data_IF_114456467243
#
_entry.id   IF_114456467243
#
_cell.length_a   1.000
_cell.length_b   1.000
_cell.length_c   1.000
_cell.angle_alpha   90.00
_cell.angle_beta   90.00
_cell.angle_gamma   90.00
#
_symmetry.space_group_name_H-M   'P 1'
#
loop_
_entity.id
_entity.type
_entity.pdbx_description
1 polymer ?
#
# COMPACT_ATOMS: atom_id res chain seq x y z
N UNK A 1 -8.20 -21.03 0.54
CA UNK A 1 -7.79 -20.12 0.58
C UNK A 1 -7.08 -19.31 -0.62
N UNK A 2 -7.09 -20.44 -1.99
CA UNK A 2 -6.61 -20.10 -3.35
C UNK A 2 -7.68 -19.25 -4.10
N UNK A 3 -9.08 -19.25 -3.48
CA UNK A 3 -9.95 -18.30 -3.76
C UNK A 3 -9.83 -16.72 -3.53
N UNK A 4 -9.18 -16.54 -2.72
CA UNK A 4 -9.01 -14.86 -2.42
C UNK A 4 -7.55 -14.49 -2.68
N UNK A 5 -6.60 -15.01 -3.48
CA UNK A 5 -5.75 -14.85 -4.87
C UNK A 5 -5.58 -15.44 -5.79
N UNK A 6 -5.63 -14.40 -6.46
CA UNK A 6 -4.53 -14.42 -7.97
C UNK A 6 -3.97 -14.06 -8.42
N UNK A 7 -2.95 -15.04 -8.66
CA UNK A 7 -1.75 -15.20 -8.39
C UNK A 7 -0.87 -13.87 -9.83
N UNK A 8 -1.71 -13.97 -11.07
CA UNK A 8 -1.45 -12.97 -11.64
C UNK A 8 -2.79 -11.60 -12.45
N UNK A 9 -2.75 -10.84 -11.87
CA UNK A 9 -4.75 -10.58 -12.80
C UNK A 9 -4.35 -9.45 -14.23
N UNK A 10 -4.94 -9.31 -14.57
CA UNK A 10 -5.12 -8.86 -16.25
C UNK A 10 -5.75 -7.65 -15.98
N UNK A 11 -6.52 -6.85 -14.97
CA UNK A 11 -7.09 -5.20 -15.08
C UNK A 11 -5.64 -4.55 -14.06
N UNK A 12 -6.06 -3.22 -14.49
CA UNK A 12 -5.46 -2.07 -14.00
C UNK A 12 -3.95 -2.48 -13.88
N UNK A 13 -4.08 -2.82 -15.00
CA UNK A 13 -2.40 -2.92 -15.28
C UNK A 13 -1.53 -1.53 -15.82
N UNK A 14 -0.69 -0.90 -15.58
CA UNK A 14 -0.19 0.03 -16.08
C UNK A 14 0.53 -0.24 -17.56
N UNK A 15 -0.06 0.36 -18.94
CA UNK A 15 0.47 0.19 -20.15
C UNK A 15 1.10 2.13 -20.09
N UNK A 16 2.44 1.59 -20.95
CA UNK A 16 3.20 2.50 -21.46
C UNK A 16 3.00 3.73 -22.54
N UNK A 17 1.97 2.59 -23.44
CA UNK A 17 1.71 3.12 -24.61
C UNK A 17 0.00 3.86 -24.96
N UNK A 18 -0.39 3.63 -23.27
CA UNK A 18 -1.83 4.28 -22.86
C UNK A 18 -1.57 5.57 -22.74
N UNK A 19 -2.49 6.27 -23.51
CA UNK A 19 -2.42 7.75 -23.69
C UNK A 19 -3.81 8.24 -22.60
N UNK A 20 -4.49 7.09 -21.88
CA UNK A 20 -5.57 7.35 -20.78
C UNK A 20 -4.43 7.79 -18.97
N UNK A 21 -5.27 8.08 -18.44
CA UNK A 21 -4.54 8.56 -16.97
C UNK A 21 -4.35 6.99 -16.24
N UNK A 22 -3.40 6.38 -15.75
CA UNK A 22 -3.67 5.62 -15.15
C UNK A 22 -3.99 5.84 -13.27
N UNK A 23 -5.03 4.95 -13.41
CA UNK A 23 -5.59 5.08 -11.66
C UNK A 23 -4.80 4.66 -10.59
N UNK A 24 -4.48 5.21 -9.62
CA UNK A 24 -3.29 5.52 -8.80
C UNK A 24 -3.64 5.59 -7.52
N UNK A 25 -4.04 4.52 -6.52
CA UNK A 25 -4.38 4.41 -5.47
C UNK A 25 -3.63 5.48 -4.48
N UNK A 26 -3.89 5.80 -3.03
CA UNK A 26 -3.10 5.89 -1.82
C UNK A 26 -2.01 4.56 -1.87
N UNK A 27 -2.71 3.79 -1.35
CA UNK A 27 -2.15 2.21 -0.43
C UNK A 27 -1.05 2.12 -1.77
N UNK A 28 -1.33 1.70 -3.11
CA UNK A 28 -0.35 1.86 -4.82
C UNK A 28 0.29 2.60 -4.44
N UNK A 29 0.72 3.59 -3.81
CA UNK A 29 1.98 4.43 -4.02
C UNK A 29 2.77 4.54 -2.86
N UNK A 30 2.01 4.24 -1.54
CA UNK A 30 2.70 3.76 -0.18
C UNK A 30 3.53 2.39 -0.92
N UNK A 31 2.92 1.25 -1.33
CA UNK A 31 3.86 0.53 -1.93
C UNK A 31 5.12 0.54 -2.26
N UNK A 32 5.02 1.77 -3.35
CA UNK A 32 6.20 2.25 -3.97
C UNK A 32 6.64 2.64 -3.20
N UNK A 33 6.76 3.60 -1.83
CA UNK A 33 7.39 4.15 -1.43
C UNK A 33 7.97 3.18 -0.57
N UNK A 34 7.63 2.05 0.07
CA UNK A 34 8.04 0.51 0.53
C UNK A 34 9.02 -0.39 -0.13
N UNK A 35 8.50 -0.38 -1.47
CA UNK A 35 9.47 -1.38 -2.54
C UNK A 35 9.31 -0.63 -3.93
N UNK A 36 10.00 -0.35 -4.39
CA UNK A 36 9.83 0.19 -6.20
C UNK A 36 9.46 -1.40 -7.10
N UNK A 37 10.26 -2.45 -6.71
CA UNK A 37 10.07 -3.41 -7.07
C UNK A 37 9.13 -4.33 -7.09
N UNK A 38 8.35 -4.40 -5.64
CA UNK A 38 6.87 -5.09 -5.95
C UNK A 38 6.12 -4.28 -6.21
N UNK A 39 6.19 -2.87 -6.06
CA UNK A 39 4.98 -1.72 -6.87
C UNK A 39 5.28 -1.98 -8.79
N UNK A 40 6.20 -1.89 -9.38
CA UNK A 40 6.27 -2.56 -10.49
C UNK A 40 5.75 -4.24 -11.07
N UNK A 41 6.09 -5.32 -10.19
CA UNK A 41 5.41 -6.63 -10.39
C UNK A 41 4.14 -6.27 -9.97
N UNK A 42 3.62 -5.55 -8.95
CA UNK A 42 1.94 -5.41 -8.51
C UNK A 42 1.59 -4.38 -10.19
N UNK A 43 2.01 -3.41 -10.23
CA UNK A 43 1.13 -2.51 -11.31
C UNK A 43 1.70 -3.00 -13.07
N UNK A 44 2.74 -3.31 -12.94
CA UNK A 44 3.22 -3.32 -14.23
C UNK A 44 2.48 -4.90 -15.13
N UNK A 45 3.01 -5.60 -13.80
CA UNK A 45 3.31 -6.99 -14.38
C UNK A 45 1.78 -8.03 -14.27
N UNK A 46 1.32 -6.75 -12.65
CA UNK A 46 0.36 -7.97 -12.35
C UNK A 46 0.38 -9.28 -11.22
N UNK A 47 1.21 -9.43 -10.64
CA UNK A 47 1.73 -9.60 -9.81
C UNK A 47 1.50 -9.26 -8.34
N UNK A 48 0.25 -9.12 -7.65
CA UNK A 48 0.46 -8.53 -5.95
C UNK A 48 0.87 -9.48 -5.24
N UNK A 49 1.35 -8.83 -4.19
CA UNK A 49 1.74 -9.90 -2.75
C UNK A 49 0.28 -10.22 -2.35
N UNK A 50 0.62 -11.28 -1.60
CA UNK A 50 -0.78 -12.31 -0.84
C UNK A 50 -1.48 -11.11 -0.03
N UNK A 51 -2.86 -10.86 -0.18
CA UNK A 51 -2.94 -10.30 0.96
C UNK A 51 -3.05 -10.53 2.51
N UNK A 52 -3.37 -10.05 3.38
CA UNK A 52 -3.48 -10.43 4.91
C UNK A 52 -4.54 -10.24 5.43
N UNK A 53 -4.97 -10.71 6.37
CA UNK A 53 -6.42 -10.71 6.69
C UNK A 53 -7.16 -9.67 6.82
N UNK A 54 -8.70 -9.64 7.01
CA UNK A 54 -9.23 -8.28 6.99
C UNK A 54 -9.34 -8.49 8.71
N UNK A 55 -9.20 -6.84 8.81
CA UNK A 55 -9.51 -6.10 10.37
C UNK A 55 -10.86 -6.14 10.21
N UNK A 56 -11.82 -7.24 10.45
CA UNK A 56 -13.29 -6.84 10.61
C UNK A 56 -13.97 -5.98 11.51
N UNK A 57 -13.16 -6.66 12.75
CA UNK A 57 -13.34 -5.51 13.96
C UNK A 57 -12.86 -3.97 14.01
N UNK A 58 -12.12 -3.76 13.76
CA UNK A 58 -11.48 -2.46 13.03
C UNK A 58 -12.50 -1.40 11.86
N UNK A 59 -12.90 -2.22 10.85
CA UNK A 59 -13.98 -2.29 10.27
C UNK A 59 -15.30 -1.96 10.78
N UNK A 60 -15.65 -2.29 11.94
CA UNK A 60 -17.48 -1.64 12.75
C UNK A 60 -17.17 -0.82 13.25
N UNK A 61 -15.85 -0.60 14.07
CA UNK A 61 -15.60 0.55 14.64
C UNK A 61 -15.61 1.90 14.00
N UNK A 62 -14.59 1.60 12.82
CA UNK A 62 -15.30 2.71 11.64
C UNK A 62 -16.48 3.09 11.10
N UNK A 63 -17.34 1.89 10.96
CA UNK A 63 -18.94 1.64 10.40
C UNK A 63 -19.43 2.49 11.84
N UNK A 64 -19.31 2.79 12.47
CA UNK A 64 -19.58 2.67 13.63
C UNK A 64 -19.70 4.28 14.33
N UNK A 65 -18.09 4.66 14.30
CA UNK A 65 -17.59 6.33 14.00
C UNK A 65 -18.45 7.09 13.26
N UNK A 66 -18.40 6.53 11.95
CA UNK A 66 -19.17 7.46 10.85
C UNK A 66 -20.72 7.28 11.00
N UNK A 67 -21.35 6.66 11.49
CA UNK A 67 -23.05 6.58 11.82
C UNK A 67 -22.38 7.80 13.07
N UNK A 68 -21.93 7.96 13.99
CA UNK A 68 -21.80 8.75 14.70
C UNK A 68 -21.64 9.86 14.14
N UNK A 69 -20.69 10.61 13.48
CA UNK A 69 -20.56 11.94 13.25
C UNK A 69 -21.46 12.00 12.25
N UNK A 70 -22.50 11.09 11.38
CA UNK A 70 -23.13 11.32 10.62
C UNK A 70 -24.75 11.89 11.15
N UNK A 71 -24.59 11.53 12.12
CA UNK A 71 -25.76 12.24 13.16
C UNK A 71 -25.57 13.46 13.58
N UNK A 72 -24.47 13.79 14.07
CA UNK A 72 -24.03 15.37 14.20
C UNK A 72 -23.76 15.99 12.86
N UNK A 73 -23.49 15.78 11.76
CA UNK A 73 -22.97 16.31 10.26
C UNK A 73 -25.26 17.06 10.32
N UNK A 74 -25.93 15.85 9.93
CA UNK A 74 -27.29 16.00 9.62
C UNK A 74 -28.17 17.31 10.74
N UNK A 75 -27.52 17.59 11.58
CA UNK A 75 -28.10 18.53 12.85
C UNK A 75 -27.21 19.65 12.69
N UNK A 76 -25.67 19.89 11.89
CA UNK A 76 -24.79 20.75 11.98
C UNK A 76 -24.47 21.18 13.84
N UNK A 77 -24.04 20.60 14.22
CA UNK A 77 -23.65 20.15 15.64
C UNK A 77 -22.07 19.42 15.94
N UNK A 78 -21.68 20.28 16.96
CA UNK A 78 -19.96 19.83 17.10
C UNK A 78 -20.10 18.72 17.95
N UNK A 79 -19.49 17.49 17.72
CA UNK A 79 -19.12 16.47 18.41
C UNK A 79 -18.67 16.50 19.36
N UNK A 80 -19.22 15.44 20.75
CA UNK A 80 -18.17 15.34 21.72
C UNK A 80 -16.88 15.64 22.10
N UNK A 81 -16.35 14.94 21.26
CA UNK A 81 -14.79 14.39 21.07
C UNK A 81 -14.41 15.91 20.75
N UNK A 82 -14.91 16.86 19.64
CA UNK A 82 -13.88 17.92 19.70
C UNK A 82 -14.47 19.02 20.68
N UNK A 83 -15.43 19.13 21.31
CA UNK A 83 -15.73 19.97 22.30
C UNK A 83 -14.16 19.76 23.40
N UNK A 84 -14.50 18.26 23.89
CA UNK A 84 -13.37 17.84 24.99
C UNK A 84 -12.13 18.70 24.43
N UNK A 85 -11.55 18.14 22.69
CA UNK A 85 -10.18 18.45 22.72
C UNK A 85 -10.22 20.13 22.59
N UNK A 86 -11.04 21.14 22.57
CA UNK A 86 -11.42 22.56 22.52
C UNK A 86 -10.93 22.71 21.15
N UNK A 87 -11.93 21.45 19.56
CA UNK A 87 -11.32 22.00 18.62
C UNK A 87 -13.01 22.37 17.97
N UNK A 88 -12.64 24.05 17.39
CA UNK A 88 -13.57 24.62 16.90
C UNK A 88 -14.23 24.57 15.06
N UNK A 89 -15.32 22.96 15.30
CA UNK A 89 -15.38 22.56 14.04
C UNK A 89 -16.67 21.86 13.98
N UNK A 90 -17.23 21.53 12.70
CA UNK A 90 -18.03 20.61 12.71
C UNK A 90 -17.70 19.53 11.65
N UNK A 91 -18.92 18.21 11.93
CA UNK A 91 -18.63 17.82 10.62
C UNK A 91 -19.13 18.13 9.40
N UNK A 92 -18.13 18.17 8.30
CA UNK A 92 -18.36 18.85 7.06
C UNK A 92 -19.88 17.97 6.44
N UNK A 93 -20.74 19.09 5.80
CA UNK A 93 -21.72 18.28 4.65
C UNK A 93 -21.40 19.08 3.40
N UNK A 94 -21.45 17.85 2.70
CA UNK A 94 -21.20 17.88 0.91
C UNK A 94 -21.61 16.59 0.93
N UNK A 95 -22.38 17.01 -0.86
CA UNK A 95 -22.67 16.36 -1.76
C UNK A 95 -21.73 15.11 -1.86
N UNK A 96 -20.63 15.19 -2.10
CA UNK A 96 -19.50 14.03 -2.48
C UNK A 96 -19.25 13.55 -1.53
N UNK A 97 -19.27 14.05 -0.33
CA UNK A 97 -18.77 13.49 0.95
C UNK A 97 -18.96 11.57 0.59
N UNK A 98 -19.97 11.28 0.84
CA UNK A 98 -20.31 9.45 0.62
C UNK A 98 -19.44 9.03 -0.79
N UNK A 99 -19.24 9.67 -1.48
CA UNK A 99 -18.31 9.48 -2.53
C UNK A 99 -17.15 9.38 -2.18
N UNK A 100 -16.56 10.28 -1.48
CA UNK A 100 -15.20 10.13 -1.09
C UNK A 100 -14.75 9.49 0.03
N UNK A 101 -16.16 8.85 0.38
CA UNK A 101 -15.90 7.64 1.81
C UNK A 101 -15.77 6.31 1.20
N UNK A 102 -16.19 6.31 -0.35
CA UNK A 102 -15.82 4.76 -1.25
C UNK A 102 -14.90 4.36 -1.64
N UNK A 103 -14.19 3.39 -0.65
CA UNK A 103 -13.17 2.91 -1.22
C UNK A 103 -12.18 2.25 -2.71
N UNK A 104 -13.19 2.27 -3.72
CA UNK A 104 -13.55 2.32 -4.62
C UNK A 104 -13.13 3.08 -5.66
N UNK A 105 -13.99 4.43 -5.46
CA UNK A 105 -14.12 5.88 -5.61
C UNK A 105 -13.17 6.92 -4.96
N UNK A 106 -13.07 7.07 -3.82
CA UNK A 106 -12.45 8.13 -3.00
C UNK A 106 -12.65 9.57 -3.45
N UNK A 107 -12.05 10.91 -2.88
CA UNK A 107 -11.03 11.98 -3.66
C UNK A 107 -10.35 11.19 -4.69
N UNK A 108 -10.79 11.91 -5.75
CA UNK A 108 -9.84 11.60 -7.06
C UNK A 108 -9.11 13.39 -7.75
N UNK A 109 -8.03 13.11 -7.91
CA UNK A 109 -7.41 14.27 -8.41
C UNK A 109 -6.21 13.79 -9.78
N UNK A 110 -6.29 14.18 -10.78
CA UNK A 110 -5.37 14.22 -11.72
C UNK A 110 -4.09 15.15 -11.85
N UNK A 111 -3.13 14.36 -11.11
CA UNK A 111 -1.61 14.52 -11.67
C UNK A 111 -0.84 14.78 -13.14
N UNK A 112 -0.85 16.08 -13.59
CA UNK A 112 -0.95 16.09 -14.65
C UNK A 112 0.74 15.54 -15.47
N UNK A 113 1.70 16.12 -14.46
CA UNK A 113 2.88 15.82 -14.96
C UNK A 113 3.03 14.39 -14.95
N UNK A 114 2.57 13.10 -13.93
CA UNK A 114 3.01 11.91 -13.83
C UNK A 114 1.17 11.21 -14.91
N UNK A 115 0.74 11.59 -15.22
CA UNK A 115 -0.49 11.71 -15.88
C UNK A 115 -1.10 10.43 -15.26
N UNK A 116 -1.33 10.83 -13.71
CA UNK A 116 -1.74 9.94 -12.66
C UNK A 116 -2.96 10.22 -12.27
N UNK A 117 -4.40 9.89 -12.49
CA UNK A 117 -5.54 9.98 -11.90
C UNK A 117 -5.17 9.04 -10.08
N UNK A 118 -4.75 10.04 -9.16
CA UNK A 118 -4.64 9.96 -8.21
C UNK A 118 -5.69 9.76 -6.75
N UNK A 119 -6.42 8.18 -6.16
CA UNK A 119 -7.20 8.42 -5.51
C UNK A 119 -7.05 7.48 -4.30
N UNK A 120 -8.03 8.21 -3.24
CA UNK A 120 -7.99 7.87 -1.91
C UNK A 120 -9.08 8.18 -1.13
N UNK A 121 -9.97 7.38 -0.57
CA UNK A 121 -10.91 7.64 0.46
C UNK A 121 -10.76 7.96 2.00
N UNK A 122 -11.35 8.52 2.14
CA UNK A 122 -11.20 9.37 3.57
C UNK A 122 -12.21 9.00 4.67
N UNK A 123 -11.69 8.89 5.62
CA UNK A 123 -12.67 8.29 6.58
C UNK A 123 -13.90 9.60 7.14
N UNK A 124 -13.31 10.78 7.26
CA UNK A 124 -14.37 12.34 7.82
C UNK A 124 -13.68 12.89 7.33
N UNK A 125 -14.39 13.88 7.06
CA UNK A 125 -13.54 15.78 6.83
C UNK A 125 -14.46 16.25 7.76
N UNK A 126 -14.09 16.96 8.52
CA UNK A 126 -14.08 18.14 9.03
C UNK A 126 -14.18 19.87 8.98
N UNK A 127 -15.16 20.82 9.28
CA UNK A 127 -15.08 22.21 8.88
C UNK A 127 -15.17 22.88 9.94
N UNK A 128 -13.97 24.13 10.11
CA UNK A 128 -13.99 25.32 10.92
C UNK A 128 -14.42 26.33 10.50
N UNK A 129 -14.86 27.20 11.34
CA UNK A 129 -15.59 28.91 10.79
C UNK A 129 -14.51 29.84 10.09
N UNK A 130 -13.53 29.50 9.34
CA UNK A 130 -12.58 29.76 9.11
C UNK A 130 -12.82 29.22 7.35
N UNK A 131 -13.52 27.92 7.53
CA UNK A 131 -13.78 27.69 6.10
C UNK A 131 -12.90 26.61 5.77
N UNK A 132 -11.63 26.01 6.70
CA UNK A 132 -10.76 25.28 6.47
C UNK A 132 -11.32 23.80 6.16
N UNK A 133 -11.13 22.75 5.60
CA UNK A 133 -11.64 21.39 5.56
C UNK A 133 -10.08 20.73 6.52
N UNK A 134 -10.57 19.72 7.35
CA UNK A 134 -9.51 19.35 8.72
C UNK A 134 -9.99 18.21 7.83
N UNK A 135 -9.03 17.25 7.47
CA UNK A 135 -8.68 15.36 7.41
C UNK A 135 -9.01 15.11 8.62
N UNK A 136 -9.86 13.48 8.69
CA UNK A 136 -9.71 12.82 10.27
C UNK A 136 -10.44 11.39 9.31
N UNK A 137 -8.84 10.71 10.29
CA UNK A 137 -9.09 9.39 10.11
C UNK A 137 -9.19 8.46 11.27
N UNK A 138 -9.81 7.19 11.12
CA UNK A 138 -9.81 7.28 11.98
C UNK A 138 -8.92 5.20 12.01
N UNK A 139 -8.69 5.30 13.45
CA UNK A 139 -7.42 4.19 13.65
C UNK A 139 -8.45 3.39 15.01
N UNK A 140 -8.15 2.04 14.68
CA UNK A 140 -8.24 1.31 15.79
C UNK A 140 -7.48 -0.01 16.19
N UNK A 141 -7.25 -0.11 17.53
CA UNK A 141 -6.10 -1.19 18.10
C UNK A 141 -6.82 -1.53 19.31
N UNK A 142 -5.40 -2.60 19.75
CA UNK A 142 -5.49 -2.93 20.86
C UNK A 142 -4.27 -3.22 21.56
N UNK A 143 -3.63 -2.12 22.47
CA UNK A 143 -2.64 -2.30 22.66
C UNK A 143 -2.70 -2.04 24.31
N UNK A 144 -1.31 -2.60 24.88
CA UNK A 144 -1.04 -1.65 26.94
C UNK A 144 -0.62 -0.38 26.46
N UNK A 145 -1.02 0.67 27.26
CA UNK A 145 -0.56 1.92 27.24
C UNK A 145 -1.44 2.97 25.89
N UNK A 146 -0.55 4.42 26.48
CA UNK A 146 -1.13 5.18 25.36
C UNK A 146 -1.05 4.59 23.88
N UNK A 147 -2.07 5.36 22.78
CA UNK A 147 -2.19 5.59 21.39
C UNK A 147 -1.75 6.63 21.66
N UNK A 148 -0.19 6.82 20.22
CA UNK A 148 0.29 7.64 20.24
C UNK A 148 0.53 7.49 18.33
N UNK A 149 1.48 8.75 17.63
CA UNK A 149 2.10 8.28 15.97
C UNK A 149 3.39 8.46 15.95
N UNK A 150 4.04 7.44 17.05
CA UNK A 150 5.52 7.54 17.04
C UNK A 150 6.32 6.46 16.71
N UNK A 151 5.80 5.30 16.14
CA UNK A 151 6.19 3.76 15.73
C UNK A 151 6.71 3.95 13.94
N UNK A 152 7.84 3.75 13.89
CA UNK A 152 8.19 3.56 12.38
C UNK A 152 7.13 3.46 11.77
N UNK A 153 6.34 2.46 11.44
CA UNK A 153 5.56 1.70 10.89
C UNK A 153 4.24 2.59 10.79
N UNK A 154 4.45 3.84 11.53
CA UNK A 154 2.92 4.80 11.43
C UNK A 154 3.28 6.03 10.65
N UNK A 155 4.69 5.73 9.83
CA UNK A 155 4.86 6.71 8.43
C UNK A 155 3.87 6.86 7.69
N UNK A 156 3.30 5.68 7.20
CA UNK A 156 2.20 5.25 6.40
C UNK A 156 0.81 5.99 6.72
N UNK A 157 0.80 6.16 8.07
CA UNK A 157 -0.96 6.97 8.67
C UNK A 157 0.07 8.44 8.50
N UNK A 158 0.61 9.09 8.79
CA UNK A 158 1.18 10.31 8.72
C UNK A 158 0.70 10.74 6.92
N UNK A 159 1.74 9.53 5.81
CA UNK A 159 1.77 9.86 4.72
C UNK A 159 0.07 9.69 4.04
N UNK A 160 -0.58 9.03 4.95
CA UNK A 160 -2.29 8.48 4.23
C UNK A 160 -2.84 9.73 4.79
N UNK A 161 -2.67 10.69 5.84
CA UNK A 161 -3.12 12.01 5.97
C UNK A 161 -2.95 12.64 5.10
N UNK A 162 -2.01 13.32 4.52
CA UNK A 162 -1.03 13.81 4.16
C UNK A 162 -1.37 13.84 2.21
N UNK A 163 -1.76 12.86 2.19
CA UNK A 163 -2.15 12.74 0.87
C UNK A 163 -4.09 12.65 0.65
N UNK A 164 -4.60 13.09 1.46
CA UNK A 164 -5.75 13.09 1.52
C UNK A 164 -5.95 14.95 1.28
N UNK A 165 -5.23 15.20 2.32
CA UNK A 165 -5.11 16.98 2.32
C UNK A 165 -5.00 16.90 0.91
N UNK A 166 -3.81 16.79 0.45
CA UNK A 166 -3.56 17.11 -1.10
C UNK A 166 -4.68 16.81 -2.18
N UNK A 167 -4.96 15.35 -1.92
CA UNK A 167 -6.18 15.57 -2.97
C UNK A 167 -7.35 16.26 -2.52
N UNK A 168 -7.85 17.19 -1.46
CA UNK A 168 -8.93 17.69 -1.60
C UNK A 168 -8.68 19.22 -2.09
N UNK A 169 -6.93 19.64 -1.51
CA UNK A 169 -6.36 20.89 -1.85
C UNK A 169 -6.50 20.88 -3.64
N UNK A 170 -6.02 19.89 -4.34
CA UNK A 170 -6.23 19.41 -5.66
C UNK A 170 -7.19 20.00 -6.57
N UNK A 171 -8.38 19.42 -5.50
CA UNK A 171 -10.26 19.85 -5.79
C UNK A 171 -10.28 21.17 -5.34
N UNK A 172 -9.41 22.30 -5.29
CA UNK A 172 -10.24 23.52 -4.80
C UNK A 172 -10.32 23.96 -3.53
N UNK A 173 -10.42 23.47 -2.70
CA UNK A 173 -10.46 23.47 -1.55
C UNK A 173 -9.87 23.85 0.04
N UNK A 174 -10.04 24.86 0.73
CA UNK A 174 -9.50 25.18 1.37
C UNK A 174 -9.17 24.17 2.90
N UNK A 175 -7.50 23.47 2.99
CA UNK A 175 -7.60 22.59 3.84
C UNK A 175 -6.60 22.81 4.85
N UNK A 176 -6.74 22.61 6.38
CA UNK A 176 -5.64 23.16 7.07
C UNK A 176 -5.01 21.72 6.86
N UNK A 177 -3.42 22.48 7.27
CA UNK A 177 -2.36 22.26 7.56
C UNK A 177 -2.56 21.16 8.54
N UNK A 178 -3.36 20.99 9.82
CA UNK A 178 -3.61 20.20 11.08
C UNK A 178 -5.02 19.37 10.54
N UNK A 179 -4.68 18.08 10.23
CA UNK A 179 -5.40 16.62 10.87
C UNK A 179 -5.50 16.17 11.83
N UNK A 180 -6.62 14.93 11.99
CA UNK A 180 -6.67 14.59 13.30
C UNK A 180 -7.00 12.95 12.78
N UNK A 181 -6.09 11.91 13.93
CA UNK A 181 -6.37 10.90 13.91
C UNK A 181 -7.46 10.61 15.30
N UNK A 182 -8.91 10.11 14.85
CA UNK A 182 -9.52 9.64 16.02
C UNK A 182 -9.06 7.99 16.54
N UNK A 183 -8.35 7.99 17.05
CA UNK A 183 -7.76 6.60 17.59
C UNK A 183 -8.68 6.55 18.92
N UNK A 184 -9.32 5.14 18.99
CA UNK A 184 -9.94 3.85 19.49
C UNK A 184 -8.52 2.83 20.19
N UNK A 185 -8.53 2.77 20.73
CA UNK A 185 -7.88 1.97 21.79
C UNK A 185 -8.33 0.63 22.70
N UNK A 186 -8.58 -0.57 22.58
CA UNK A 186 -9.69 -1.74 22.84
C UNK A 186 -8.92 -1.59 23.83
N UNK A 187 -9.80 -1.83 24.99
CA UNK A 187 -9.26 -1.80 26.54
C UNK A 187 -8.90 -3.36 26.88
N UNK A 188 -8.35 -4.05 27.33
CA UNK A 188 -8.34 -5.36 27.41
C UNK A 188 -8.02 -5.70 28.74
N UNK A 189 -7.50 -4.64 29.61
CA UNK A 189 -7.68 -4.41 31.10
C UNK A 189 -8.94 -4.46 32.26
N UNK A 190 -9.78 -5.27 31.81
CA UNK A 190 -10.86 -4.89 32.14
C UNK A 190 -11.38 -6.68 32.72
N UNK A 191 -12.00 -6.95 33.83
CA UNK A 191 -12.00 -8.05 34.53
C UNK A 191 -12.43 -9.25 33.33
N UNK A 192 -13.53 -8.82 32.66
CA UNK A 192 -14.23 -10.36 31.85
C UNK A 192 -14.20 -9.61 30.48
N UNK A 193 -14.60 -10.30 29.42
CA UNK A 193 -14.81 -10.08 28.04
C UNK A 193 -16.55 -9.35 27.50
N UNK A 194 -17.56 -10.21 28.51
CA UNK A 194 -18.38 -9.51 29.14
C UNK A 194 -19.49 -9.33 27.62
N UNK A 195 -19.24 -9.64 26.26
CA UNK A 195 -19.82 -9.69 25.09
C UNK A 195 -19.43 -7.83 24.87
N UNK A 196 -18.54 -7.50 25.34
CA UNK A 196 -18.26 -6.12 25.21
C UNK A 196 -16.56 -5.76 25.07
N UNK A 197 -16.37 -5.11 23.91
CA UNK A 197 -15.02 -4.21 23.56
C UNK A 197 -15.34 -3.29 24.28
N UNK A 198 -14.35 -2.46 25.38
CA UNK A 198 -14.32 -1.22 25.94
C UNK A 198 -13.17 -0.75 25.20
N UNK A 199 -13.40 0.60 24.77
CA UNK A 199 -12.37 1.61 23.85
C UNK A 199 -12.16 3.19 24.92
N UNK A 200 -10.64 3.62 25.21
CA UNK A 200 -10.33 4.53 25.06
C UNK A 200 -10.47 5.22 23.91
N UNK A 201 -10.78 6.71 23.78
CA UNK A 201 -10.96 7.22 22.11
C UNK A 201 -9.68 8.37 22.55
N UNK A 202 -8.59 8.50 22.03
CA UNK A 202 -7.57 9.89 21.79
C UNK A 202 -8.61 10.48 20.38
N UNK A 203 -8.02 11.62 20.50
CA UNK A 203 -8.01 13.00 19.28
C UNK A 203 -6.69 13.51 18.84
N UNK A 204 -5.87 12.54 18.07
CA UNK A 204 -4.50 13.12 18.17
C UNK A 204 -4.06 13.83 17.16
N UNK A 205 -3.72 15.23 17.12
CA UNK A 205 -3.19 16.30 15.98
C UNK A 205 -2.30 16.07 15.28
N UNK A 206 -1.96 16.18 13.85
CA UNK A 206 -1.03 15.70 13.27
C UNK A 206 -1.29 17.20 12.07
N UNK A 207 0.37 17.98 11.91
CA UNK A 207 0.54 18.85 11.19
C UNK A 207 1.32 18.34 9.80
N UNK A 208 0.16 17.76 8.73
CA UNK A 208 0.39 17.50 7.38
C UNK A 208 1.60 18.11 6.35
N UNK A 209 2.76 17.55 5.97
CA UNK A 209 3.16 17.87 4.60
C UNK A 209 3.40 16.79 3.31
N UNK A 210 2.91 17.80 2.36
CA UNK A 210 2.44 17.12 1.21
C UNK A 210 3.18 17.39 0.27
N UNK A 211 4.41 18.45 0.38
CA UNK A 211 5.51 18.39 -0.50
C UNK A 211 6.51 17.52 -1.15
N UNK A 212 6.66 16.03 -0.62
CA UNK A 212 6.74 15.08 -1.30
C UNK A 212 6.14 14.41 -2.16
N UNK A 213 4.79 14.29 -2.64
CA UNK A 213 4.02 13.44 -3.21
C UNK A 213 3.98 14.14 -4.61
N UNK A 214 4.04 15.18 -5.23
CA UNK A 214 4.65 15.38 -6.43
C UNK A 214 5.59 14.65 -6.85
N UNK A 215 6.85 14.91 -6.23
CA UNK A 215 7.76 14.21 -6.49
C UNK A 215 8.28 12.55 -6.71
N UNK A 216 7.38 11.75 -5.64
CA UNK A 216 6.42 10.52 -5.11
C UNK A 216 6.21 9.95 -6.23
N UNK A 217 5.27 10.78 -6.96
CA UNK A 217 4.18 10.62 -8.19
C UNK A 217 5.19 10.47 -9.31
N UNK A 218 6.36 11.56 -9.62
CA UNK A 218 7.07 11.73 -10.86
C UNK A 218 7.81 9.99 -11.14
N UNK A 219 8.45 9.51 -10.03
CA UNK A 219 9.53 8.70 -9.40
C UNK A 219 8.76 7.28 -9.82
N UNK A 220 7.59 7.21 -9.42
CA UNK A 220 6.41 5.77 -9.26
C UNK A 220 6.50 5.76 -10.78
N UNK A 221 6.06 7.29 -11.65
CA UNK A 221 6.09 6.90 -12.88
C UNK A 221 7.60 6.67 -13.98
N UNK A 222 8.27 7.17 -13.64
CA UNK A 222 9.31 6.70 -14.27
C UNK A 222 9.78 4.57 -13.85
N UNK A 223 9.49 4.73 -12.57
CA UNK A 223 9.61 3.30 -12.32
C UNK A 223 8.89 2.54 -13.28
N UNK A 224 7.44 2.65 -13.39
CA UNK A 224 6.58 2.25 -13.93
C UNK A 224 7.01 2.16 -16.22
N UNK A 225 7.74 3.33 -16.21
CA UNK A 225 8.03 3.70 -17.52
C UNK A 225 9.24 2.28 -18.07
N UNK A 226 10.14 2.10 -17.01
CA UNK A 226 11.26 1.31 -16.87
C UNK A 226 10.77 0.18 -17.80
N UNK A 227 11.49 -0.51 -18.34
CA UNK A 227 11.47 -2.35 -19.26
C UNK A 227 12.23 -3.34 -18.52
N UNK A 228 12.83 -2.33 -17.50
CA UNK A 228 13.61 -3.50 -15.91
C UNK A 228 13.07 -3.67 -14.73
N UNK A 229 12.71 -4.78 -14.18
CA UNK A 229 12.23 -4.90 -13.08
C UNK A 229 13.16 -4.38 -11.84
N UNK A 230 12.70 -3.46 -11.35
CA UNK A 230 13.63 -2.58 -10.30
C UNK A 230 14.39 -3.81 -9.27
N UNK A 231 15.67 -3.39 -8.44
CA UNK A 231 15.99 -4.27 -7.76
C UNK A 231 15.60 -4.62 -6.09
N UNK A 232 15.26 -5.91 -5.68
CA UNK A 232 14.95 -5.92 -4.82
C UNK A 232 15.36 -5.11 -3.62
N UNK A 233 14.67 -4.82 -2.80
CA UNK A 233 14.78 -4.18 -1.33
C UNK A 233 14.91 -5.06 -0.27
N UNK A 234 16.39 -4.78 0.26
CA UNK A 234 16.50 -6.12 1.47
C UNK A 234 15.80 -5.57 2.79
N UNK A 235 14.97 -4.36 3.17
CA UNK A 235 13.75 -4.30 4.66
C UNK A 235 12.48 -4.56 3.52
N UNK A 236 12.36 -5.12 2.52
CA UNK A 236 11.06 -5.79 2.23
C UNK A 236 11.22 -7.28 2.79
N UNK A 237 10.38 -7.41 3.40
CA UNK A 237 9.27 -9.19 3.74
C UNK A 237 9.70 -9.89 2.47
N UNK A 238 8.92 -9.62 1.40
CA UNK A 238 8.16 -10.09 0.49
C UNK A 238 9.79 -10.13 -0.44
N UNK A 239 10.76 -9.24 -0.98
CA UNK A 239 11.62 -9.28 -1.65
C UNK A 239 12.63 -10.19 -1.02
N UNK A 240 12.85 -10.47 0.06
CA UNK A 240 13.41 -11.27 1.06
C UNK A 240 12.98 -12.96 0.79
N UNK A 241 12.01 -13.06 0.62
CA UNK A 241 11.00 -14.20 0.91
C UNK A 241 11.63 -14.80 -0.79
N UNK A 242 11.33 -13.58 -1.27
CA UNK A 242 11.67 -13.79 -3.23
C UNK A 242 13.16 -14.51 -3.16
N UNK A 243 13.92 -13.87 -2.75
CA UNK A 243 15.69 -14.06 -2.71
C UNK A 243 15.85 -15.07 -2.36
N UNK A 244 15.09 -15.41 -1.14
CA UNK A 244 15.51 -17.24 -0.66
C UNK A 244 14.67 -18.43 -1.22
N UNK A 245 13.41 -18.06 -2.14
CA UNK A 245 13.26 -19.21 -2.81
C UNK A 245 13.95 -19.28 -3.92
N UNK A 246 14.59 -17.94 -4.47
CA UNK A 246 15.35 -18.14 -5.81
C UNK A 246 16.60 -19.07 -5.70
N UNK A 247 17.03 -18.52 -4.49
CA UNK A 247 18.57 -18.83 -3.87
C UNK A 247 18.68 -20.14 -3.67
N UNK A 248 17.59 -20.87 -3.19
CA UNK A 248 17.82 -22.40 -2.53
C UNK A 248 16.54 -23.08 -3.73
N UNK A 249 16.57 -22.78 -4.75
CA UNK A 249 15.51 -23.31 -5.80
C UNK A 249 16.45 -24.02 -6.84
N UNK A 250 17.03 -25.41 -6.92
CA UNK A 250 17.39 -26.20 -8.06
C UNK A 250 16.92 -25.55 -9.37
N UNK A 251 16.18 -25.54 -9.83
CA UNK A 251 15.86 -25.00 -11.15
C UNK A 251 16.03 -23.32 -11.60
N UNK A 252 16.40 -22.86 -10.45
CA UNK A 252 16.90 -21.12 -10.57
C UNK A 252 17.96 -20.83 -10.30
N UNK A 253 18.99 -21.30 -10.08
CA UNK A 253 20.70 -21.10 -10.04
C UNK A 253 20.63 -20.03 -11.11
N UNK A 254 21.28 -18.98 -10.94
CA UNK A 254 21.34 -17.69 -12.01
C UNK A 254 22.33 -18.58 -12.82
N UNK A 255 22.12 -18.86 -13.89
CA UNK A 255 23.49 -18.87 -14.99
C UNK A 255 24.54 -18.16 -15.21
N UNK A 256 25.82 -18.31 -14.11
CA UNK A 256 26.68 -17.65 -14.64
C UNK A 256 27.28 -17.57 -15.49
N UNK A 257 27.46 -17.09 -16.68
CA UNK A 257 28.25 -16.85 -17.77
C UNK A 257 29.26 -16.49 -17.35
N UNK A 258 30.28 -17.16 -17.03
CA UNK A 258 31.77 -16.77 -16.98
C UNK A 258 31.83 -16.80 -18.30
N UNK A 259 32.58 -15.73 -18.83
CA UNK A 259 33.27 -15.23 -19.67
C UNK A 259 34.35 -16.09 -19.76
N UNK A 260 35.02 -17.01 -20.24
CA UNK A 260 36.66 -17.36 -20.36
C UNK A 260 37.40 -16.16 -20.07
N UNK A 261 38.11 -15.51 -19.16
CA UNK A 261 39.19 -14.44 -19.34
C UNK A 261 40.36 -15.26 -20.14
N UNK A 262 40.79 -14.96 -21.00
CA UNK A 262 42.25 -15.51 -21.83
C UNK A 262 42.88 -15.51 -21.19
N UNK A 263 44.02 -16.59 -20.28
CA UNK A 263 44.77 -17.30 -20.05
C UNK A 263 43.91 -18.27 -19.03
N UNK A 264 44.21 -19.64 -19.32
CA UNK A 264 43.87 -21.08 -19.02
C UNK A 264 45.74 -20.98 -18.44
N UNK A 265 46.00 -21.35 -16.85
CA UNK A 265 47.61 -22.05 -16.69
C UNK A 265 47.50 -23.43 -17.55
N UNK A 266 48.49 -23.84 -17.89
CA UNK A 266 49.36 -25.02 -17.65
C UNK A 266 49.36 -25.64 -16.85
N UNK A 267 48.08 -26.69 -16.19
CA UNK A 267 48.48 -28.05 -15.25
C UNK A 267 47.49 -28.27 -14.81
N UNK A 268 46.41 -28.96 -15.40
CA UNK A 268 45.76 -30.03 -14.33
C UNK A 268 46.37 -31.20 -13.93
N UNK A 269 46.97 -31.45 -12.35
CA UNK A 269 47.34 -32.38 -11.84
C UNK A 269 46.01 -33.21 -11.37
N UNK A 270 45.82 -34.47 -11.42
CA UNK A 270 44.43 -35.23 -11.44
C UNK A 270 44.79 -35.06 -9.47
N UNK A 271 43.37 -34.34 -8.90
CA UNK A 271 42.91 -35.10 -7.77
C UNK A 271 41.60 -36.22 -8.34
N UNK A 272 41.41 -37.56 -7.72
CA UNK A 272 40.18 -38.37 -8.30
C UNK A 272 39.03 -37.22 -8.08
N UNK A 273 38.17 -37.26 -8.20
CA UNK A 273 36.23 -37.36 -7.82
C UNK A 273 35.45 -36.58 -9.01
N UNK A 274 35.97 -35.82 -10.32
CA UNK A 274 34.94 -35.11 -11.35
C UNK A 274 35.04 -36.53 -12.37
N UNK A 275 33.63 -37.16 -12.85
CA UNK A 275 33.44 -37.62 -13.94
C UNK A 275 32.61 -36.50 -14.96
N UNK A 276 33.46 -36.37 -15.56
CA UNK A 276 33.42 -35.18 -17.14
C UNK A 276 32.19 -36.01 -18.02
N UNK A 277 31.03 -35.96 -17.95
CA UNK A 277 30.12 -36.62 -19.52
C UNK A 277 29.42 -35.33 -20.05
N UNK A 278 29.99 -34.61 -20.62
CA UNK A 278 29.60 -33.63 -21.29
C UNK A 278 28.87 -34.55 -22.45
N UNK A 279 27.58 -34.67 -22.35
CA UNK A 279 26.52 -35.33 -23.62
C UNK A 279 24.95 -34.44 -23.82
N UNK A 280 25.26 -33.55 -24.77
CA UNK A 280 24.25 -32.76 -25.76
C UNK A 280 23.36 -34.72 -26.00
N UNK A 281 22.30 -34.61 -25.94
CA UNK A 281 21.49 -35.31 -26.51
C UNK A 281 20.21 -34.85 -26.39
N UNK A 282 20.04 -33.60 -27.56
CA UNK A 282 18.19 -33.38 -27.53
C UNK A 282 17.31 -34.50 -28.69
N UNK A 283 17.18 -36.05 -28.15
CA UNK A 283 16.11 -36.41 -28.88
C UNK A 283 14.57 -36.17 -28.04
N UNK A 284 13.58 -35.68 -28.70
CA UNK A 284 12.27 -36.19 -28.53
C UNK A 284 12.05 -37.25 -29.36
N UNK A 285 11.22 -38.07 -28.03
CA UNK A 285 10.74 -39.27 -28.69
C UNK A 285 9.51 -39.16 -29.44
N UNK A 286 9.83 -39.78 -30.59
CA UNK A 286 8.43 -40.47 -31.13
C UNK A 286 9.55 -41.68 -32.51
N UNK A 287 9.47 -42.92 -32.01
CA UNK A 287 10.02 -44.20 -33.11
C UNK A 287 8.54 -44.85 -33.77
N UNK A 288 8.38 -44.91 -35.11
CA UNK A 288 7.36 -45.47 -35.33
C UNK A 288 7.37 -46.60 -35.85
N UNK A 289 5.92 -47.45 -34.94
CA UNK A 289 6.05 -49.16 -34.86
C UNK A 289 5.77 -49.56 -36.54
N UNK A 290 7.00 -50.12 -36.34
CA UNK A 290 6.32 -51.28 -37.98
C UNK A 290 6.79 -52.47 -37.68
N UNK A 291 5.75 -53.70 -37.30
CA UNK A 291 6.10 -54.98 -37.30
C UNK A 291 6.70 -55.98 -38.49
N UNK A 292 7.05 -57.13 -37.85
CA UNK A 292 6.40 -58.63 -38.53
C UNK A 292 7.06 -59.06 -37.21
#
# INVERSE_FOLDING_TARGET
>A
MSQYYKGKRTRNLFDPTSIAPFKLSRTKLENFLNCPRCFYLDRRLGVDRPPGYPFSLNMAVDTLLKKEFDAHRAKGSTHPIMKHYGVDAIPFAHEDLNRWRENFVGVEARHKPSHFLVTGAVDDVWINPTGELIVVDYKSTSKDGEVNLDADWQIGYKRQMEIYQWLLRQNGFHVSDTGYFVYCNGNTDKEAFDAKLEFDIKLLPYVGKADWIDDALLQARVCLMGDEIPEPNFECDYCTYLTAVTLNSPFFAPTATVEPSGMLPERISLARGFKSMVWIARLSGRAPNFGS
#
